data_IF_803322920562
#
_entry.id   IF_803322920562
#
_cell.length_a   1.000
_cell.length_b   1.000
_cell.length_c   1.000
_cell.angle_alpha   90.00
_cell.angle_beta   90.00
_cell.angle_gamma   90.00
#
_symmetry.space_group_name_H-M   'P 1'
#
loop_
_entity.id
_entity.type
_entity.pdbx_description
1 polymer ?
#
# COMPACT_ATOMS: atom_id res chain seq x y z
N UNK A 1 13.21 1.08 34.51
CA UNK A 1 12.88 0.34 33.13
C UNK A 1 11.62 1.28 32.69
N UNK A 2 11.39 2.30 31.46
CA UNK A 2 10.47 2.95 30.55
C UNK A 2 9.58 1.80 30.11
N UNK A 3 8.42 1.98 31.11
CA UNK A 3 7.01 1.31 30.55
C UNK A 3 6.57 2.16 29.31
N UNK A 4 6.73 1.75 27.98
CA UNK A 4 5.97 1.94 26.98
C UNK A 4 4.64 1.72 27.00
N UNK A 5 3.90 2.34 27.29
CA UNK A 5 2.14 2.46 27.31
C UNK A 5 1.68 2.93 25.99
N UNK A 6 1.85 1.68 25.53
CA UNK A 6 1.04 1.58 24.10
C UNK A 6 -0.54 2.17 24.50
N UNK A 7 -0.76 3.38 24.26
CA UNK A 7 -1.62 3.88 24.00
C UNK A 7 -2.94 2.39 23.99
N UNK A 8 -3.39 1.44 23.90
CA UNK A 8 -4.35 0.35 23.28
C UNK A 8 -5.50 1.39 22.90
N UNK A 9 -5.95 2.54 22.96
CA UNK A 9 -7.37 2.78 22.57
C UNK A 9 -6.65 3.77 21.03
N UNK A 10 -5.11 4.25 20.95
CA UNK A 10 -4.38 4.70 19.65
C UNK A 10 -4.41 3.40 19.27
N UNK A 11 -3.63 2.66 19.42
CA UNK A 11 -3.45 0.98 18.47
C UNK A 11 -4.48 0.64 17.94
N UNK A 12 -5.74 0.41 18.53
CA UNK A 12 -6.80 0.01 17.76
C UNK A 12 -7.68 0.77 17.11
N UNK A 13 -7.65 2.14 17.44
CA UNK A 13 -7.82 3.29 16.25
C UNK A 13 -7.22 3.52 15.06
N UNK A 14 -5.54 2.92 14.98
CA UNK A 14 -4.88 2.81 14.27
C UNK A 14 -4.94 1.53 13.49
N UNK A 15 -5.40 0.76 13.73
CA UNK A 15 -5.57 -0.83 13.51
C UNK A 15 -7.07 -0.23 12.66
N UNK A 16 -8.43 0.03 13.18
CA UNK A 16 -9.40 0.41 12.60
C UNK A 16 -9.58 1.51 11.32
N UNK A 17 -8.49 2.78 11.52
CA UNK A 17 -8.41 3.38 10.02
C UNK A 17 -7.59 2.68 9.25
N UNK A 18 -6.57 1.72 8.92
CA UNK A 18 -5.27 1.35 8.55
C UNK A 18 -6.29 -0.21 7.50
N UNK A 19 -7.28 -0.75 8.20
CA UNK A 19 -8.51 -1.74 7.42
C UNK A 19 -9.11 -1.00 6.51
N UNK A 20 -9.66 0.37 6.91
CA UNK A 20 -10.42 0.75 6.10
C UNK A 20 -9.63 1.89 5.00
N UNK A 21 -8.21 1.96 5.17
CA UNK A 21 -7.88 2.87 4.18
C UNK A 21 -7.90 2.42 2.79
N UNK A 22 -8.20 3.33 1.42
CA UNK A 22 -8.37 3.09 0.48
C UNK A 22 -7.32 4.19 -0.55
N UNK A 23 -7.02 3.48 -1.34
CA UNK A 23 -5.69 4.45 -2.29
C UNK A 23 -7.11 5.24 -3.30
N UNK A 24 -7.31 6.73 -3.26
CA UNK A 24 -8.01 7.44 -4.39
C UNK A 24 -7.27 7.76 -5.70
N UNK A 25 -7.90 7.70 -6.76
CA UNK A 25 -7.07 7.59 -7.78
C UNK A 25 -5.98 7.88 -8.15
N UNK A 26 -5.15 9.04 -8.02
CA UNK A 26 -3.67 9.37 -8.72
C UNK A 26 -2.98 9.34 -6.96
N UNK A 27 -3.64 9.26 -6.18
CA UNK A 27 -3.23 9.82 -4.28
C UNK A 27 -2.12 8.54 -4.58
N UNK A 28 -1.47 7.66 -4.64
CA UNK A 28 -0.55 6.45 -4.34
C UNK A 28 0.16 7.46 -3.42
N UNK A 29 0.95 8.14 -3.45
CA UNK A 29 2.23 8.84 -2.62
C UNK A 29 1.61 9.15 -1.06
N UNK A 30 0.48 9.53 -1.23
CA UNK A 30 -0.53 9.95 -0.35
C UNK A 30 -0.69 8.91 0.84
N UNK A 31 -1.55 7.89 -0.03
CA UNK A 31 -2.21 6.55 0.39
C UNK A 31 -1.28 5.46 1.29
N UNK A 32 0.60 5.44 1.02
CA UNK A 32 1.54 5.04 0.97
C UNK A 32 2.13 6.11 2.81
N UNK A 33 1.98 7.17 2.28
CA UNK A 33 2.63 8.28 3.61
C UNK A 33 1.73 7.55 4.80
N UNK A 34 0.39 7.71 4.54
CA UNK A 34 -0.66 7.34 5.92
C UNK A 34 -0.89 5.89 6.17
N UNK A 35 -0.57 5.02 5.27
CA UNK A 35 -0.52 3.37 5.76
C UNK A 35 0.80 3.36 6.28
N UNK A 36 2.24 3.69 6.11
CA UNK A 36 2.75 3.98 7.20
C UNK A 36 2.89 4.72 8.27
N UNK A 37 2.25 5.76 8.50
CA UNK A 37 1.64 6.15 9.85
C UNK A 37 1.02 5.16 10.71
N UNK A 38 0.20 4.79 9.90
CA UNK A 38 -0.97 3.55 10.74
C UNK A 38 -0.01 2.46 11.34
N UNK A 39 0.65 1.87 10.72
CA UNK A 39 1.05 0.87 10.94
C UNK A 39 2.10 1.32 11.71
N UNK A 40 2.96 2.12 11.77
CA UNK A 40 3.57 2.42 13.10
C UNK A 40 2.81 2.72 14.54
N UNK A 41 1.87 3.36 14.52
CA UNK A 41 0.42 4.00 15.22
C UNK A 41 0.23 2.57 16.14
N UNK A 42 0.04 1.45 14.55
CA UNK A 42 -0.49 0.53 15.30
C UNK A 42 0.53 -0.38 15.89
N UNK A 43 1.66 0.20 15.72
CA UNK A 43 2.29 -1.11 16.38
C UNK A 43 2.55 -2.72 15.15
N UNK A 44 2.89 -2.54 13.83
CA UNK A 44 2.71 -3.58 13.26
C UNK A 44 4.47 -3.17 12.60
N UNK A 45 4.54 -4.80 12.42
CA UNK A 45 5.43 -4.59 11.16
C UNK A 45 5.13 -4.52 10.16
N UNK A 46 5.64 -3.79 9.27
CA UNK A 46 5.00 -3.92 7.60
C UNK A 46 5.02 -4.73 6.88
N UNK A 47 6.16 -5.44 7.32
CA UNK A 47 6.07 -6.42 6.27
C UNK A 47 5.13 -8.45 6.55
N UNK A 48 4.33 -7.85 7.63
CA UNK A 48 3.75 -9.04 8.60
C UNK A 48 2.61 -9.28 7.08
N UNK A 49 2.47 -11.01 6.83
CA UNK A 49 1.27 -11.08 5.73
C UNK A 49 -0.13 -10.36 5.74
N UNK A 50 -0.42 -10.44 7.47
CA UNK A 50 -1.57 -9.30 7.59
C UNK A 50 -1.06 -7.98 7.12
N UNK A 51 -0.51 -7.34 7.36
CA UNK A 51 -0.48 -5.99 6.85
C UNK A 51 -0.59 -6.08 5.45
N UNK A 52 0.55 -6.92 4.70
CA UNK A 52 0.70 -6.64 3.50
C UNK A 52 -0.77 -7.18 2.70
N UNK A 53 -1.52 -8.29 3.10
CA UNK A 53 -3.13 -8.39 2.98
C UNK A 53 -4.03 -6.65 2.71
N UNK A 54 -3.98 -6.04 3.90
CA UNK A 54 -5.06 -4.84 4.28
C UNK A 54 -4.25 -3.86 3.26
N UNK A 55 -2.51 -4.23 2.56
CA UNK A 55 -2.09 -3.33 1.69
C UNK A 55 -2.77 -3.29 0.54
N UNK A 56 -2.76 -4.62 -0.06
CA UNK A 56 -3.51 -5.34 -1.11
C UNK A 56 -5.20 -4.78 -1.34
N UNK A 57 -5.67 -5.09 -0.43
CA UNK A 57 -7.20 -4.50 -0.44
C UNK A 57 -7.49 -2.86 0.09
N UNK A 58 -6.22 -2.38 0.25
CA UNK A 58 -6.36 -0.87 0.47
C UNK A 58 -6.02 0.18 -1.06
N UNK A 59 -5.04 -0.66 -1.89
CA UNK A 59 -4.60 -0.35 -3.33
C UNK A 59 -6.38 -0.55 -4.03
N UNK A 60 -6.08 0.33 -5.03
CA UNK A 60 -7.27 0.57 -6.35
C UNK A 60 -7.29 -0.91 -6.83
N UNK A 61 -8.56 -1.70 -6.92
CA UNK A 61 -8.18 -3.24 -7.49
C UNK A 61 -7.23 -3.17 -9.22
N UNK A 62 -8.22 -2.11 -9.76
CA UNK A 62 -7.76 -2.29 -11.22
C UNK A 62 -6.23 -2.05 -11.25
N UNK A 63 -5.56 -1.51 -10.19
CA UNK A 63 -4.19 -1.39 -9.98
C UNK A 63 -3.29 -2.86 -9.41
N UNK A 64 -4.17 -3.51 -8.57
CA UNK A 64 -3.63 -4.70 -8.12
C UNK A 64 -3.70 -5.76 -9.27
N UNK A 65 -4.75 -5.56 -10.05
CA UNK A 65 -4.98 -6.78 -11.32
C UNK A 65 -3.87 -6.75 -12.70
N UNK A 66 -3.74 -5.06 -12.40
CA UNK A 66 -2.20 -4.84 -13.65
C UNK A 66 -1.47 -5.12 -13.07
N UNK A 67 -0.97 -5.40 -12.11
CA UNK A 67 0.65 -5.71 -11.28
C UNK A 67 0.42 -7.22 -11.51
N UNK A 68 -0.42 -7.83 -11.29
CA UNK A 68 -0.29 -9.31 -11.43
C UNK A 68 -0.32 -9.64 -12.63
N UNK A 69 -1.02 -9.14 -13.54
CA UNK A 69 -0.45 -8.76 -15.17
C UNK A 69 0.96 -8.55 -15.72
N UNK A 70 1.72 -7.63 -14.81
CA UNK A 70 3.21 -7.58 -15.27
C UNK A 70 3.36 -8.47 -14.58
N UNK A 71 3.75 -8.89 -13.56
CA UNK A 71 4.58 -9.76 -12.52
C UNK A 71 4.41 -11.06 -13.73
N UNK A 72 3.27 -11.61 -13.91
CA UNK A 72 3.14 -12.98 -14.96
C UNK A 72 3.88 -12.47 -16.57
N UNK A 73 3.51 -11.37 -16.94
CA UNK A 73 4.57 -11.12 -18.11
C UNK A 73 6.02 -11.13 -18.28
N UNK A 74 6.55 -10.87 -16.61
CA UNK A 74 7.89 -10.74 -16.24
C UNK A 74 8.20 -12.20 -16.22
N UNK A 75 7.52 -13.09 -16.07
CA UNK A 75 7.98 -14.43 -15.31
C UNK A 75 8.55 -14.32 -13.87
N UNK A 76 7.44 -13.32 -13.10
CA UNK A 76 7.73 -13.34 -11.59
C UNK A 76 6.73 -14.23 -10.68
N UNK A 77 7.26 -15.35 -10.54
CA UNK A 77 6.51 -16.58 -10.12
C UNK A 77 6.27 -16.35 -8.95
N UNK A 78 7.09 -15.40 -8.06
CA UNK A 78 6.75 -15.00 -6.75
C UNK A 78 6.42 -13.89 -6.48
N UNK A 79 5.07 -13.42 -6.20
CA UNK A 79 4.31 -11.91 -5.74
C UNK A 79 5.56 -11.40 -4.63
N UNK A 80 5.71 -10.36 -5.18
CA UNK A 80 6.62 -9.34 -4.32
C UNK A 80 5.54 -9.84 -2.59
N UNK A 81 6.47 -10.11 -1.47
CA UNK A 81 5.99 -10.00 -0.26
C UNK A 81 6.44 -9.29 0.55
N UNK A 82 7.30 -7.95 -0.02
CA UNK A 82 7.66 -6.93 0.75
C UNK A 82 6.69 -6.25 0.46
N UNK A 83 6.42 -4.75 1.74
CA UNK A 83 6.02 -3.99 1.70
C UNK A 83 6.52 -3.18 0.46
N UNK A 84 8.06 -2.45 0.32
CA UNK A 84 8.68 -1.43 -0.40
C UNK A 84 8.53 -2.25 -2.12
N UNK A 85 8.84 -3.61 -2.52
CA UNK A 85 8.30 -3.99 -3.15
C UNK A 85 6.87 -3.69 -4.24
N UNK A 86 5.74 -4.32 -3.36
CA UNK A 86 4.65 -3.50 -3.53
C UNK A 86 4.40 -1.90 -3.95
N UNK A 87 5.09 -0.92 -2.76
CA UNK A 87 5.09 0.39 -3.07
C UNK A 87 5.62 1.01 -4.35
N UNK A 88 6.74 0.41 -4.85
CA UNK A 88 7.79 0.71 -5.87
C UNK A 88 6.91 0.44 -7.04
N UNK A 89 6.15 -1.31 -7.43
CA UNK A 89 5.65 -1.11 -8.55
C UNK A 89 4.15 -0.56 -8.67
N UNK A 90 3.08 -0.18 -7.56
CA UNK A 90 2.22 0.91 -7.45
C UNK A 90 2.60 1.72 -8.20
N UNK A 91 3.53 2.72 -7.23
CA UNK A 91 3.83 4.11 -8.08
C UNK A 91 4.41 4.04 -9.05
N UNK A 92 4.97 3.34 -9.67
CA UNK A 92 5.15 2.95 -11.42
C UNK A 92 4.21 2.91 -12.22
N UNK A 93 3.21 2.12 -11.70
CA UNK A 93 2.40 1.81 -12.51
C UNK A 93 1.41 3.42 -12.69
N UNK A 94 1.01 4.16 -11.37
CA UNK A 94 0.43 5.14 -11.36
C UNK A 94 0.95 6.58 -12.09
N UNK A 95 2.25 6.20 -12.29
CA UNK A 95 2.97 7.52 -12.54
C UNK A 95 2.98 7.08 -14.25
N UNK A 96 2.75 6.19 -14.95
CA UNK A 96 3.05 5.73 -15.92
C UNK A 96 1.31 6.09 -17.02
N UNK A 97 0.56 5.70 -15.88
CA UNK A 97 -1.00 6.22 -16.41
C UNK A 97 -1.17 7.65 -16.94
N UNK A 98 -0.10 8.75 -15.30
CA UNK A 98 -0.41 9.99 -15.42
C UNK A 98 0.28 10.69 -16.75
N UNK A 99 1.48 10.16 -17.42
CA UNK A 99 2.23 10.22 -18.25
C UNK A 99 1.09 9.70 -19.64
N UNK A 100 0.51 8.63 -19.27
CA UNK A 100 0.02 8.32 -20.65
C UNK A 100 -1.42 9.54 -20.67
N UNK A 101 -2.19 9.32 -19.70
CA UNK A 101 -3.52 10.44 -19.70
C UNK A 101 -2.96 12.25 -20.50
N UNK A 102 -1.50 12.59 -20.06
CA UNK A 102 -1.13 14.01 -20.53
C UNK A 102 -1.00 14.34 -21.85
N UNK A 103 -0.53 12.58 -21.83
CA UNK A 103 0.03 13.23 -24.20
C UNK A 103 -1.24 12.93 -24.62
N UNK A 104 -2.24 12.09 -23.73
CA UNK A 104 -3.80 11.94 -25.03
C UNK A 104 -4.57 13.06 -24.82
N UNK A 105 -4.33 14.16 -24.01
CA UNK A 105 -5.28 15.20 -24.04
C UNK A 105 -4.75 16.56 -24.42
N UNK A 106 -3.35 16.36 -24.92
CA UNK A 106 -2.68 17.45 -26.00
C UNK A 106 -3.31 17.10 -27.52
#
# INVERSE_FOLDING_TARGET
MHSIFIDLNLSQTAQAKLERLRMKGQEAQEFFTEFEQLCTQAGYDINAPMVLNILQQGIHPDIVNRLYWAFNALGINNIPNTYESWKSWVLAIVQNESIHKAVMSN
#
